data_IF_995244270639
#
_entry.id   IF_995244270639
#
_cell.length_a   1.000
_cell.length_b   1.000
_cell.length_c   1.000
_cell.angle_alpha   90.00
_cell.angle_beta   90.00
_cell.angle_gamma   90.00
#
_symmetry.space_group_name_H-M   'P 1'
#
loop_
_entity.id
_entity.type
_entity.pdbx_description
1 polymer ?
#
# COMPACT_ATOMS: atom_id res chain seq x y z
N UNK A 1 -36.18 -17.85 -16.32
CA UNK A 1 -34.51 -17.92 -16.67
C UNK A 1 -33.87 -17.13 -16.50
N UNK A 2 -33.35 -16.99 -15.01
CA UNK A 2 -32.27 -15.95 -14.66
C UNK A 2 -30.64 -16.07 -14.83
N UNK A 3 -30.36 -15.27 -15.40
CA UNK A 3 -28.94 -15.06 -15.86
C UNK A 3 -28.35 -14.52 -14.65
N UNK A 4 -27.24 -15.65 -13.99
CA UNK A 4 -26.34 -14.65 -13.09
C UNK A 4 -25.26 -14.51 -13.44
N UNK A 5 -24.58 -13.07 -13.00
CA UNK A 5 -24.35 -12.35 -13.38
C UNK A 5 -22.47 -13.18 -12.52
N UNK A 6 -22.00 -13.59 -13.23
CA UNK A 6 -20.18 -14.63 -13.00
C UNK A 6 -19.35 -13.66 -12.85
N UNK A 7 -19.11 -12.82 -11.69
CA UNK A 7 -18.14 -12.01 -11.50
C UNK A 7 -16.49 -12.64 -11.10
N UNK A 8 -15.85 -12.96 -12.13
CA UNK A 8 -14.31 -13.12 -12.12
C UNK A 8 -13.72 -12.39 -11.35
N UNK A 9 -13.56 -13.31 -10.32
CA UNK A 9 -12.48 -11.87 -9.01
C UNK A 9 -11.30 -11.78 -9.64
N UNK A 10 -10.59 -11.63 -10.37
CA UNK A 10 -9.26 -11.01 -10.11
C UNK A 10 -8.99 -11.64 -9.50
N UNK A 11 -7.67 -12.65 -10.68
CA UNK A 11 -6.42 -13.58 -10.48
C UNK A 11 -5.10 -12.56 -10.13
N UNK A 12 -5.62 -10.86 -10.70
CA UNK A 12 -4.64 -9.85 -10.09
C UNK A 12 -4.86 -9.01 -9.16
N UNK A 13 -4.78 -9.62 -8.06
CA UNK A 13 -5.00 -8.42 -6.83
C UNK A 13 -4.48 -6.88 -7.10
N UNK A 14 -4.77 -5.87 -7.34
CA UNK A 14 -4.91 -4.70 -7.83
C UNK A 14 -3.56 -4.54 -6.68
N UNK A 15 -2.23 -4.44 -7.35
CA UNK A 15 -1.48 -4.35 -6.19
C UNK A 15 -1.96 -3.24 -5.01
N UNK A 16 -2.38 -3.35 -3.93
CA UNK A 16 -2.43 -2.53 -2.81
C UNK A 16 -1.98 -1.37 -2.76
N UNK A 17 -2.04 -0.41 -3.19
CA UNK A 17 -1.25 1.13 -3.44
C UNK A 17 -0.88 1.20 -1.83
N UNK A 18 0.48 1.47 -2.39
CA UNK A 18 1.78 1.29 -0.84
C UNK A 18 1.95 2.90 -1.68
N UNK A 19 2.29 3.65 -0.30
CA UNK A 19 2.75 4.45 -0.09
C UNK A 19 4.37 4.81 0.59
N UNK A 20 5.42 5.49 -0.46
CA UNK A 20 6.86 5.38 -0.12
C UNK A 20 6.88 7.33 0.85
N UNK A 21 7.61 6.85 1.96
CA UNK A 21 7.98 8.81 2.20
C UNK A 21 9.24 8.66 2.71
N UNK A 22 9.84 9.79 1.92
CA UNK A 22 11.21 10.23 2.58
C UNK A 22 11.68 11.36 2.76
N UNK A 23 11.97 11.20 4.13
CA UNK A 23 12.17 12.64 4.98
C UNK A 23 13.53 13.02 4.93
N UNK A 24 14.59 13.92 4.69
CA UNK A 24 15.88 14.23 4.55
C UNK A 24 16.04 15.66 5.63
N UNK A 25 16.93 15.01 6.90
CA UNK A 25 17.17 15.88 7.79
C UNK A 25 18.99 16.48 7.66
N UNK A 26 18.94 17.22 8.21
CA UNK A 26 20.99 17.90 8.77
C UNK A 26 21.63 16.30 8.63
N UNK A 27 21.25 15.66 9.20
CA UNK A 27 22.14 14.71 9.93
C UNK A 27 21.78 12.73 9.42
N UNK A 28 19.79 13.25 9.15
CA UNK A 28 19.56 11.66 8.62
C UNK A 28 18.86 11.41 7.58
N UNK A 29 18.69 10.11 6.60
CA UNK A 29 17.42 9.92 5.85
C UNK A 29 16.83 9.20 6.48
N UNK A 30 15.26 9.50 6.54
CA UNK A 30 14.38 8.98 7.07
C UNK A 30 13.85 8.04 5.82
N UNK A 31 13.23 6.87 5.96
CA UNK A 31 12.24 6.25 5.13
C UNK A 31 11.20 5.42 5.86
N UNK A 32 10.15 5.26 4.72
CA UNK A 32 8.97 4.77 5.52
C UNK A 32 8.19 4.00 4.52
N UNK A 33 7.71 2.96 4.60
CA UNK A 33 6.47 2.30 3.78
C UNK A 33 5.17 2.25 4.36
N UNK A 34 4.27 2.54 3.73
CA UNK A 34 2.96 2.64 4.39
C UNK A 34 2.17 1.75 3.64
N UNK A 35 1.34 0.63 3.85
CA UNK A 35 0.33 -0.18 3.39
C UNK A 35 -1.07 0.91 3.31
N UNK A 36 -2.03 0.44 2.21
CA UNK A 36 -3.43 1.48 2.52
C UNK A 36 -4.36 0.32 3.19
N UNK A 37 -4.52 0.46 4.45
CA UNK A 37 -5.79 -0.37 5.11
C UNK A 37 -6.67 0.01 5.55
N UNK A 38 -7.83 -0.18 4.29
CA UNK A 38 -9.36 -0.04 4.85
C UNK A 38 -9.18 2.06 4.81
N UNK A 39 -8.69 2.30 3.67
CA UNK A 39 -8.40 3.84 4.19
C UNK A 39 -7.60 4.27 5.00
N UNK A 40 -7.20 3.61 5.84
CA UNK A 40 -5.86 3.85 6.85
C UNK A 40 -4.70 3.54 6.53
N UNK A 41 -3.44 4.42 6.00
CA UNK A 41 -2.01 4.24 6.00
C UNK A 41 -1.69 3.10 7.44
N UNK A 42 -0.87 2.52 7.21
CA UNK A 42 -0.34 1.58 8.21
C UNK A 42 1.23 1.15 7.55
N UNK A 43 2.13 1.33 8.86
CA UNK A 43 3.56 1.39 8.77
C UNK A 43 3.70 -0.01 8.59
N UNK A 44 4.27 -0.38 7.43
CA UNK A 44 5.10 -1.59 7.48
C UNK A 44 6.82 -1.64 6.95
N UNK A 45 7.31 -0.61 6.51
CA UNK A 45 8.87 -0.44 7.21
C UNK A 45 9.50 0.89 7.46
N UNK A 46 10.13 0.70 8.35
CA UNK A 46 11.06 1.93 8.48
C UNK A 46 12.59 2.04 8.53
N UNK A 47 13.17 2.77 8.06
CA UNK A 47 14.45 3.12 7.95
C UNK A 47 15.22 4.16 8.19
N UNK A 48 16.30 4.44 8.83
CA UNK A 48 16.89 5.59 9.12
C UNK A 48 18.69 5.20 8.96
N UNK A 49 19.06 6.48 8.12
CA UNK A 49 20.44 6.66 8.01
C UNK A 49 21.11 7.75 8.52
#
# INVERSE_FOLDING_TARGET
MEIRNFKIMSLFSSSGASYLGVDFDLHSVKIVELKNEKGRPRLINYGYY
#
